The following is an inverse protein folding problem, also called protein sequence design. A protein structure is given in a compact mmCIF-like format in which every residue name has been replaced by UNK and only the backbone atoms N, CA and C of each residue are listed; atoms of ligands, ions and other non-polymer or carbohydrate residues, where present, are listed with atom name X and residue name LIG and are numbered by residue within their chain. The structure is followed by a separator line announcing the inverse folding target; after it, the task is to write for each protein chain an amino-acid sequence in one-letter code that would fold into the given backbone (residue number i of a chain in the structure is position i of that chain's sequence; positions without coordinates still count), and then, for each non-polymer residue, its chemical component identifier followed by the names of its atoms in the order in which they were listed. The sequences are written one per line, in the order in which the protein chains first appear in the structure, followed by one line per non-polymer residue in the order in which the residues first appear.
data_IF_155681369756
#
_entry.id   IF_155681369756
#
_cell.length_a   1.000
_cell.length_b   1.000
_cell.length_c   1.000
_cell.angle_alpha   90.00
_cell.angle_beta   90.00
_cell.angle_gamma   90.00
#
_symmetry.space_group_name_H-M   'P 1'
#
loop_
_entity.id
_entity.type
_entity.pdbx_description
1 polymer ?
#
# COMPACT_ATOMS: atom_id res chain seq x y z
N UNK A 1 -37.20 5.93 -23.04
CA UNK A 1 -37.31 4.65 -23.26
C UNK A 1 -36.50 3.71 -22.30
N UNK A 2 -37.20 2.54 -21.85
CA UNK A 2 -38.71 1.95 -22.46
C UNK A 2 -38.63 0.35 -22.44
N UNK A 3 -39.48 -0.04 -20.50
CA UNK A 3 -39.73 -1.21 -20.60
C UNK A 3 -38.88 -1.71 -19.63
N UNK A 4 -39.12 -2.71 -18.47
CA UNK A 4 -39.75 -3.82 -18.93
C UNK A 4 -39.07 -5.15 -18.70
N UNK A 5 -39.17 -6.04 -18.53
CA UNK A 5 -39.83 -7.06 -17.07
C UNK A 5 -38.99 -8.22 -16.82
N UNK A 6 -39.07 -8.27 -15.33
CA UNK A 6 -39.01 -9.92 -15.40
C UNK A 6 -38.69 -10.34 -13.30
N UNK A 7 -40.05 -10.39 -13.32
CA UNK A 7 -41.14 -10.72 -11.62
C UNK A 7 -40.30 -12.15 -12.03
N UNK A 8 -40.20 -13.08 -10.79
CA UNK A 8 -40.71 -14.29 -9.99
C UNK A 8 -40.01 -14.13 -8.67
N UNK A 9 -41.31 -14.85 -8.35
CA UNK A 9 -40.79 -14.74 -6.65
C UNK A 9 -40.84 -16.65 -6.39
N UNK A 10 -39.98 -17.02 -5.33
CA UNK A 10 -40.36 -18.05 -5.47
C UNK A 10 -39.72 -18.67 -4.07
N UNK A 11 -40.28 -18.54 -3.32
CA UNK A 11 -40.57 -19.29 -1.76
C UNK A 11 -40.29 -20.45 -1.20
N UNK A 12 -39.44 -20.83 -1.04
CA UNK A 12 -38.59 -22.30 -0.45
C UNK A 12 -38.94 -22.43 1.05
N UNK A 13 -40.26 -22.92 0.91
CA UNK A 13 -40.99 -23.17 2.06
C UNK A 13 -40.17 -24.42 3.11
N UNK A 14 -40.18 -24.02 3.77
CA UNK A 14 -39.87 -25.21 5.42
C UNK A 14 -40.84 -26.54 5.16
N UNK A 15 -40.43 -28.09 4.72
CA UNK A 15 -41.05 -28.81 5.20
C UNK A 15 -39.96 -30.14 5.78
N UNK A 16 -39.74 -30.13 6.66
CA UNK A 16 -39.58 -31.50 7.08
C UNK A 16 -40.53 -32.36 7.11
N UNK A 17 -39.86 -33.87 6.48
CA UNK A 17 -41.03 -34.24 6.28
C UNK A 17 -41.12 -35.79 7.17
N UNK A 18 -41.17 -35.66 8.46
CA UNK A 18 -41.18 -37.01 9.47
C UNK A 18 -42.39 -37.90 8.20
N UNK A 19 -41.64 -39.00 8.50
CA UNK A 19 -42.50 -40.81 7.79
C UNK A 19 -43.78 -40.83 8.42
N UNK A 20 -44.76 -41.13 7.95
CA UNK A 20 -46.31 -41.16 8.44
C UNK A 20 -46.22 -42.58 9.41
N UNK A 21 -47.26 -41.91 10.74
CA UNK A 21 -47.79 -43.25 10.91
C UNK A 21 -49.03 -43.20 10.36
N UNK A 22 -49.14 -44.13 11.12
CA UNK A 22 -50.43 -45.59 10.84
C UNK A 22 -50.35 -46.80 9.79
N UNK A 23 -50.42 -48.14 9.99
CA UNK A 23 -51.40 -49.02 10.37
C UNK A 23 -50.68 -50.25 11.17
N UNK A 24 -51.56 -50.19 11.92
CA UNK A 24 -51.16 -51.57 13.31
C UNK A 24 -52.05 -52.83 12.34
N UNK A 25 -50.54 -53.61 11.60
CA UNK A 25 -51.66 -54.87 11.41
C UNK A 25 -51.34 -55.83 13.05
N UNK A 26 -52.56 -55.95 13.80
CA UNK A 26 -52.80 -57.04 14.99
C UNK A 26 -52.13 -58.20 14.03
N UNK A 27 -50.96 -59.25 14.87
CA UNK A 27 -50.84 -60.37 14.77
C UNK A 27 -50.76 -60.81 16.01
N UNK A 28 -51.06 -62.13 16.34
CA UNK A 28 -52.47 -62.85 17.39
C UNK A 28 -50.93 -62.05 18.99
N UNK A 29 -51.40 -61.62 20.34
CA UNK A 29 -51.22 -62.16 21.23
C UNK A 29 -51.11 -63.31 21.46
N UNK A 30 -49.67 -63.98 21.73
CA UNK A 30 -49.86 -65.28 22.22
C UNK A 30 -49.04 -65.02 23.77
N UNK A 31 -50.38 -65.25 24.66
CA UNK A 31 -49.99 -64.96 25.84
C UNK A 31 -48.99 -65.90 26.74
N UNK A 32 -47.78 -65.69 26.24
CA UNK A 32 -46.85 -66.58 27.60
C UNK A 32 -47.05 -65.96 28.67
N UNK A 33 -47.83 -66.27 29.70
CA UNK A 33 -47.50 -66.73 30.85
C UNK A 33 -46.31 -67.07 31.18
N UNK A 34 -45.55 -66.04 31.72
CA UNK A 34 -44.10 -66.72 32.11
C UNK A 34 -44.27 -67.51 32.95
N UNK A 35 -44.74 -69.24 32.93
CA UNK A 35 -43.54 -69.86 33.95
C UNK A 35 -42.65 -69.29 34.37
N UNK A 36 -42.68 -69.27 35.53
CA UNK A 36 -41.46 -69.30 35.97
C UNK A 36 -40.21 -70.51 36.26
N UNK A 37 -40.25 -71.30 35.22
CA UNK A 37 -40.03 -73.07 35.36
C UNK A 37 -39.24 -73.32 34.02
N UNK A 38 -38.90 -72.99 33.02
CA UNK A 38 -38.19 -72.97 31.74
C UNK A 38 -36.72 -72.62 31.99
N UNK A 39 -35.94 -73.18 32.42
CA UNK A 39 -34.55 -72.68 32.91
C UNK A 39 -33.94 -74.49 32.61
N UNK A 40 -34.24 -74.71 31.29
CA UNK A 40 -33.63 -75.50 30.23
C UNK A 40 -32.29 -75.78 31.14
N UNK A 41 -32.24 -77.45 31.94
CA UNK A 41 -31.13 -77.88 32.54
C UNK A 41 -29.97 -77.93 31.32
N UNK A 42 -30.25 -77.93 30.34
CA UNK A 42 -29.54 -78.33 28.78
C UNK A 42 -28.94 -77.27 28.41
N UNK A 43 -29.25 -75.72 28.65
CA UNK A 43 -28.30 -74.81 28.66
C UNK A 43 -27.34 -74.20 29.47
N UNK A 44 -27.76 -74.99 30.80
CA UNK A 44 -26.46 -75.19 32.01
C UNK A 44 -25.04 -75.59 31.59
N UNK A 45 -25.12 -77.25 30.92
CA UNK A 45 -24.12 -78.17 30.10
C UNK A 45 -23.83 -77.63 28.50
N UNK A 46 -24.14 -76.49 28.44
CA UNK A 46 -23.41 -75.97 27.30
C UNK A 46 -22.25 -74.92 27.88
N UNK A 47 -21.88 -74.71 29.44
CA UNK A 47 -20.92 -73.69 29.62
C UNK A 47 -19.82 -74.80 30.51
N UNK A 48 -19.16 -75.01 29.93
CA UNK A 48 -18.06 -75.99 30.72
C UNK A 48 -17.13 -75.14 31.32
N UNK A 49 -16.58 -75.05 32.18
CA UNK A 49 -15.61 -74.37 33.01
C UNK A 49 -14.22 -74.19 32.10
N UNK A 50 -13.81 -74.93 31.09
CA UNK A 50 -12.62 -74.15 29.85
C UNK A 50 -13.46 -73.06 28.95
N UNK A 51 -14.67 -72.93 28.87
CA UNK A 51 -15.16 -71.89 28.24
C UNK A 51 -15.61 -70.80 29.08
N UNK A 52 -15.26 -71.06 30.24
CA UNK A 52 -15.37 -69.47 31.21
C UNK A 52 -13.90 -69.14 31.87
N UNK A 53 -12.58 -70.20 31.42
CA UNK A 53 -10.96 -69.58 31.06
C UNK A 53 -11.13 -69.18 30.33
N UNK A 54 -11.51 -69.37 28.86
CA UNK A 54 -11.22 -68.58 27.89
C UNK A 54 -11.54 -67.74 27.40
N UNK A 55 -12.85 -67.33 27.96
CA UNK A 55 -13.56 -66.07 27.90
C UNK A 55 -12.61 -65.07 29.16
N UNK A 56 -11.99 -65.65 29.78
CA UNK A 56 -11.69 -64.48 30.83
C UNK A 56 -10.35 -63.99 30.78
N UNK A 57 -9.31 -64.81 29.68
CA UNK A 57 -8.06 -64.74 28.82
C UNK A 57 -8.70 -63.57 27.82
N UNK A 58 -9.60 -63.21 27.27
CA UNK A 58 -9.79 -62.88 26.15
C UNK A 58 -10.59 -61.80 26.71
N UNK A 59 -11.09 -61.28 27.94
CA UNK A 59 -11.28 -60.23 28.55
C UNK A 59 -10.11 -59.50 29.00
N UNK A 60 -9.13 -60.09 29.85
CA UNK A 60 -7.92 -59.88 29.98
C UNK A 60 -7.34 -59.53 28.88
N UNK A 61 -6.79 -60.08 27.65
CA UNK A 61 -6.51 -59.38 26.48
C UNK A 61 -7.06 -57.64 25.80
N UNK A 62 -8.34 -58.07 25.88
CA UNK A 62 -9.11 -56.54 25.39
C UNK A 62 -8.94 -55.39 26.19
N UNK A 63 -9.13 -55.89 27.63
CA UNK A 63 -8.33 -55.09 28.90
C UNK A 63 -7.08 -54.35 28.27
N UNK A 64 -6.10 -55.21 27.88
CA UNK A 64 -4.66 -54.75 27.49
C UNK A 64 -4.54 -53.80 26.41
N UNK A 65 -5.68 -54.30 25.13
CA UNK A 65 -5.61 -53.83 24.02
C UNK A 65 -6.47 -52.02 24.21
N UNK A 66 -7.47 -51.97 25.25
CA UNK A 66 -8.37 -50.75 25.52
C UNK A 66 -7.04 -49.73 25.94
N UNK A 67 -6.23 -50.34 27.27
CA UNK A 67 -5.21 -49.35 27.47
C UNK A 67 -4.32 -49.04 26.58
N UNK A 68 -3.73 -49.57 25.82
CA UNK A 68 -3.02 -48.92 24.82
C UNK A 68 -3.49 -47.86 23.61
N UNK A 69 -5.01 -48.49 23.48
CA UNK A 69 -5.99 -47.46 22.35
C UNK A 69 -5.71 -46.56 23.12
N UNK A 70 -6.38 -46.56 24.47
CA UNK A 70 -6.48 -45.04 25.26
C UNK A 70 -5.03 -44.46 24.99
N UNK A 71 -3.83 -44.90 25.52
CA UNK A 71 -2.79 -43.80 25.43
C UNK A 71 -2.61 -43.58 24.36
N UNK A 72 -2.45 -44.15 22.79
CA UNK A 72 -2.51 -43.63 21.56
C UNK A 72 -3.77 -42.76 21.52
N UNK A 73 -4.67 -42.83 22.10
CA UNK A 73 -5.61 -41.35 22.33
C UNK A 73 -5.13 -40.11 22.30
N UNK A 74 -4.87 -40.39 23.65
CA UNK A 74 -3.96 -39.28 24.91
C UNK A 74 -2.78 -38.41 23.80
N UNK A 75 -1.84 -39.66 22.73
CA UNK A 75 -1.12 -38.77 21.82
C UNK A 75 -1.47 -38.00 21.03
N UNK A 76 -2.89 -38.82 20.20
CA UNK A 76 -3.19 -38.00 19.25
C UNK A 76 -3.92 -36.40 19.50
N UNK A 77 -4.52 -36.59 20.73
CA UNK A 77 -4.95 -35.28 21.62
C UNK A 77 -3.69 -34.10 21.07
N UNK A 78 -2.89 -34.44 21.89
CA UNK A 78 -1.65 -33.80 22.08
C UNK A 78 -1.43 -33.31 21.24
N UNK A 79 -1.55 -34.12 19.57
CA UNK A 79 -0.84 -33.59 18.52
C UNK A 79 -1.82 -32.58 18.03
N UNK A 80 -3.32 -33.14 17.81
CA UNK A 80 -4.36 -31.97 17.73
C UNK A 80 -4.22 -30.62 18.28
N UNK A 81 -4.14 -30.39 19.04
CA UNK A 81 -3.42 -29.50 19.92
C UNK A 81 -2.90 -28.49 19.77
N UNK A 82 -1.53 -29.33 19.46
CA UNK A 82 -0.37 -28.28 18.27
C UNK A 82 -0.53 -28.11 17.48
N UNK A 83 -1.07 -28.94 16.65
CA UNK A 83 -1.66 -28.68 14.97
C UNK A 83 -2.64 -27.53 15.34
N UNK A 84 -3.85 -27.43 16.24
CA UNK A 84 -4.57 -25.88 16.22
C UNK A 84 -3.53 -25.06 17.20
N UNK A 85 -2.56 -24.66 18.12
CA UNK A 85 -2.33 -23.49 17.40
C UNK A 85 -1.16 -23.00 16.76
N UNK A 86 -0.64 -24.32 15.72
CA UNK A 86 -0.01 -23.95 14.46
C UNK A 86 -0.83 -23.12 13.58
N UNK A 87 -2.16 -23.90 13.43
CA UNK A 87 -3.04 -22.88 11.95
C UNK A 87 -3.36 -21.55 12.94
N UNK A 88 -3.02 -21.13 14.46
CA UNK A 88 -3.33 -19.94 14.69
C UNK A 88 -2.43 -19.42 14.12
N UNK A 89 -1.37 -19.75 14.27
CA UNK A 89 -0.11 -18.60 14.33
C UNK A 89 -0.28 -18.51 12.63
N UNK A 90 -0.77 -19.66 12.04
CA UNK A 90 -0.59 -19.10 10.28
C UNK A 90 -1.83 -18.52 9.94
N UNK A 91 -2.86 -18.55 11.13
CA UNK A 91 -3.65 -16.90 10.63
C UNK A 91 -2.85 -15.64 10.73
N UNK A 92 -2.72 -15.65 11.89
CA UNK A 92 -2.12 -14.54 11.78
C UNK A 92 -1.07 -13.92 11.02
N UNK A 93 -0.39 -14.62 10.34
CA UNK A 93 0.71 -14.14 9.85
C UNK A 93 -0.08 -14.24 8.11
N UNK A 94 -1.40 -14.53 7.93
CA UNK A 94 -2.03 -14.63 6.72
C UNK A 94 -2.93 -12.79 6.81
N UNK A 95 -2.82 -12.19 8.20
CA UNK A 95 -3.57 -11.18 8.29
C UNK A 95 -2.04 -10.28 7.34
N UNK A 96 -1.06 -10.44 8.63
CA UNK A 96 -0.17 -9.68 8.48
C UNK A 96 0.69 -9.24 7.32
N UNK A 97 0.08 -10.47 6.07
CA UNK A 97 0.79 -10.69 4.73
C UNK A 97 0.13 -9.68 4.10
N UNK A 98 -1.42 -9.62 4.32
CA UNK A 98 -2.36 -8.92 3.31
C UNK A 98 -2.05 -7.06 4.30
N UNK A 99 -2.35 -6.86 5.37
CA UNK A 99 -1.62 -6.05 5.56
C UNK A 99 -0.26 -5.29 4.63
N UNK A 100 0.69 -6.37 4.98
CA UNK A 100 2.08 -5.53 4.05
C UNK A 100 1.89 -5.12 2.59
N UNK A 101 0.59 -6.20 2.08
CA UNK A 101 0.24 -6.12 0.73
C UNK A 101 -0.23 -4.28 0.09
N UNK A 102 -1.47 -4.36 1.06
CA UNK A 102 -1.85 -3.08 1.26
C UNK A 102 -1.18 -1.63 1.06
N UNK A 103 -0.03 -2.39 1.87
CA UNK A 103 0.86 -1.11 2.29
C UNK A 103 1.98 -0.67 0.86
N UNK A 104 1.73 -1.77 0.50
CA UNK A 104 2.92 -1.99 -0.58
C UNK A 104 2.42 -0.98 -1.91
N UNK A 105 1.06 -1.30 -1.94
CA UNK A 105 0.22 -1.13 -2.95
C UNK A 105 0.14 0.70 -3.01
N UNK A 106 -0.13 0.82 -1.81
CA UNK A 106 0.04 2.31 -1.22
C UNK A 106 1.05 3.12 -1.80
N UNK A 107 2.31 2.60 -1.19
CA UNK A 107 3.58 3.00 -1.42
C UNK A 107 3.71 3.05 -3.09
N UNK A 108 3.29 1.78 -4.01
CA UNK A 108 3.31 2.28 -4.95
C UNK A 108 2.44 3.09 -6.03
N UNK A 109 1.16 3.62 -5.41
CA UNK A 109 0.68 5.12 -5.85
C UNK A 109 1.01 5.96 -5.78
N UNK A 110 2.02 5.91 -4.46
CA UNK A 110 2.24 7.05 -4.03
C UNK A 110 4.16 7.69 -4.94
N UNK A 111 4.46 6.70 -5.45
CA UNK A 111 5.61 7.05 -6.30
C UNK A 111 5.24 7.38 -7.83
N UNK A 112 4.06 6.32 -7.99
CA UNK A 112 3.44 6.59 -9.55
C UNK A 112 2.80 8.28 -9.57
N UNK A 113 2.20 9.07 -8.44
CA UNK A 113 1.95 10.61 -8.34
C UNK A 113 3.67 11.25 -7.97
N UNK A 114 4.30 10.58 -7.42
CA UNK A 114 5.69 11.62 -7.20
C UNK A 114 6.50 11.46 -8.54
N UNK A 115 6.36 10.55 -9.03
CA UNK A 115 6.71 10.37 -11.17
C UNK A 115 6.31 11.72 -11.83
N UNK A 116 4.85 11.59 -11.38
CA UNK A 116 4.11 12.44 -12.58
C UNK A 116 4.52 14.07 -12.05
N UNK A 117 5.13 14.61 -10.72
CA UNK A 117 5.50 15.90 -10.26
C UNK A 117 6.64 15.86 -10.53
N UNK A 118 7.66 14.82 -11.04
CA UNK A 118 9.00 15.28 -11.09
C UNK A 118 8.86 15.36 -12.82
N UNK A 119 8.03 14.78 -13.44
CA UNK A 119 8.05 14.79 -15.04
C UNK A 119 7.35 16.90 -15.25
N UNK A 120 6.92 16.84 -14.42
CA UNK A 120 5.97 18.34 -14.65
C UNK A 120 7.50 19.45 -14.00
N UNK A 121 7.84 19.20 -13.15
CA UNK A 121 9.53 19.62 -12.51
C UNK A 121 10.08 19.82 -13.68
N UNK A 122 10.48 18.72 -14.42
CA UNK A 122 11.14 18.65 -15.22
C UNK A 122 10.61 19.60 -16.77
N UNK A 123 9.52 19.63 -17.27
CA UNK A 123 8.85 20.26 -18.07
C UNK A 123 8.96 21.85 -17.59
N UNK A 124 8.62 22.12 -16.51
CA UNK A 124 9.05 23.87 -16.08
C UNK A 124 10.31 24.01 -15.97
N UNK A 125 11.47 23.20 -15.75
CA UNK A 125 12.91 23.78 -15.58
C UNK A 125 13.06 24.06 -17.41
N UNK A 126 12.63 23.12 -18.04
CA UNK A 126 13.21 23.41 -19.46
C UNK A 126 12.23 24.55 -20.15
N UNK A 127 11.15 24.89 -19.54
CA UNK A 127 10.58 26.22 -19.93
C UNK A 127 11.65 27.43 -19.56
N UNK A 128 11.34 27.23 -18.44
CA UNK A 128 12.59 28.65 -17.68
C UNK A 128 13.66 28.79 -18.37
N UNK A 129 14.91 27.39 -18.70
CA UNK A 129 15.74 27.32 -19.31
C UNK A 129 15.66 28.26 -20.74
N UNK A 130 14.26 28.27 -21.46
CA UNK A 130 14.28 28.86 -22.40
C UNK A 130 13.76 30.22 -22.12
N UNK A 131 13.20 30.60 -21.50
CA UNK A 131 12.72 32.19 -21.28
C UNK A 131 13.96 32.84 -20.55
N UNK A 132 14.77 32.42 -20.12
CA UNK A 132 16.08 32.77 -19.33
C UNK A 132 17.23 32.73 -20.44
N UNK A 133 17.28 31.93 -21.78
CA UNK A 133 18.24 32.38 -22.47
C UNK A 133 17.38 33.63 -23.56
N UNK A 134 16.23 33.75 -23.73
CA UNK A 134 15.66 35.11 -24.43
C UNK A 134 15.77 36.30 -23.49
N UNK A 135 15.89 36.48 -21.80
CA UNK A 135 16.06 37.68 -21.09
C UNK A 135 17.59 37.51 -21.35
N UNK A 136 18.36 36.66 -21.40
CA UNK A 136 19.92 37.28 -21.73
C UNK A 136 19.73 37.79 -22.49
N UNK A 137 19.58 37.48 -23.97
CA UNK A 137 19.77 38.33 -25.01
C UNK A 137 19.71 39.81 -25.18
N UNK A 138 18.24 40.08 -24.90
CA UNK A 138 17.22 40.83 -24.18
C UNK A 138 18.77 41.80 -23.49
N UNK A 139 18.97 41.63 -22.21
CA UNK A 139 20.21 42.04 -21.64
C UNK A 139 21.11 42.28 -22.29
N UNK A 140 22.15 41.62 -22.98
CA UNK A 140 22.90 41.84 -23.77
C UNK A 140 22.60 43.30 -24.89
N UNK A 141 21.35 42.82 -25.85
CA UNK A 141 21.60 44.29 -26.71
C UNK A 141 20.95 45.50 -25.37
N UNK A 142 20.25 45.20 -24.60
CA UNK A 142 20.20 46.84 -23.69
C UNK A 142 21.85 47.30 -23.26
N UNK A 143 22.47 46.14 -22.94
CA UNK A 143 23.81 46.88 -22.52
C UNK A 143 24.33 47.39 -23.47
N UNK A 144 24.36 46.66 -24.92
CA UNK A 144 25.24 47.71 -25.96
C UNK A 144 24.68 48.83 -26.41
N UNK A 145 23.17 48.92 -26.03
CA UNK A 145 22.39 50.10 -27.10
C UNK A 145 22.95 51.25 -25.30
N UNK A 146 22.55 50.73 -24.47
CA UNK A 146 23.26 51.91 -23.31
C UNK A 146 24.34 52.83 -23.68
N UNK A 147 25.75 51.16 -23.98
CA UNK A 147 26.82 51.76 -24.22
C UNK A 147 26.78 53.05 -25.44
N UNK A 148 26.33 52.47 -26.70
CA UNK A 148 26.03 53.07 -27.79
C UNK A 148 25.34 54.95 -27.27
N UNK A 149 24.15 55.21 -26.45
CA UNK A 149 23.50 55.95 -26.06
C UNK A 149 24.46 56.45 -25.08
N UNK A 150 25.39 55.67 -24.21
CA UNK A 150 26.96 57.12 -23.24
C UNK A 150 27.49 57.61 -24.23
N UNK A 151 27.98 57.05 -25.46
CA UNK A 151 29.22 57.40 -26.41
C UNK A 151 28.54 58.62 -27.24
N UNK A 152 27.67 58.46 -27.39
CA UNK A 152 26.54 59.35 -28.17
C UNK A 152 26.58 60.80 -27.52
N UNK A 153 26.35 60.86 -25.97
CA UNK A 153 26.18 61.92 -25.04
C UNK A 153 27.19 62.47 -24.79
N UNK A 154 28.58 61.73 -24.65
CA UNK A 154 29.87 62.30 -24.63
C UNK A 154 30.05 62.58 -25.51
N UNK A 155 30.55 62.36 -26.63
CA UNK A 155 30.72 63.00 -28.30
C UNK A 155 31.06 64.23 -28.16
N UNK A 156 30.47 65.09 -28.07
CA UNK A 156 30.71 66.63 -27.74
C UNK A 156 31.86 66.69 -26.39
N UNK A 157 32.08 65.93 -25.47
CA UNK A 157 32.36 66.38 -24.21
C UNK A 157 34.09 66.19 -24.33
N UNK A 158 35.02 66.92 -24.02
CA UNK A 158 36.97 67.16 -24.04
C UNK A 158 37.13 66.82 -22.11
N UNK A 159 37.86 65.67 -21.99
CA UNK A 159 38.02 66.04 -20.83
C UNK A 159 39.76 67.01 -20.73
N UNK A 160 39.83 67.58 -20.24
CA UNK A 160 41.28 68.78 -19.97
C UNK A 160 41.68 67.46 -18.35
N UNK A 161 42.79 67.33 -18.34
CA UNK A 161 43.63 66.44 -17.86
C UNK A 161 44.90 66.97 -17.07
N UNK A 162 45.36 67.62 -15.79
CA UNK A 162 46.58 68.43 -15.36
C UNK A 162 46.05 69.53 -15.67
N UNK A 163 45.32 70.00 -15.52
CA UNK A 163 44.87 71.84 -14.91
C UNK A 163 44.98 71.58 -13.48
N UNK A 164 45.75 73.20 -13.02
CA UNK A 164 46.03 72.92 -11.40
C UNK A 164 44.65 73.68 -11.16
N UNK A 165 44.14 73.13 -10.05
CA UNK A 165 42.85 73.25 -9.20
C UNK A 165 43.37 75.11 -8.99
N UNK A 166 42.27 75.70 -8.78
CA UNK A 166 42.28 77.70 -8.70
C UNK A 166 41.17 77.84 -6.96
N UNK A 167 41.54 78.20 -6.57
CA UNK A 167 40.79 78.85 -5.18
C UNK A 167 39.21 79.77 -5.70
N UNK A 168 38.17 79.30 -5.38
CA UNK A 168 37.05 79.47 -5.80
C UNK A 168 36.72 80.03 -7.55
N UNK A 169 37.12 78.69 -8.04
CA UNK A 169 36.35 77.95 -9.57
C UNK A 169 35.45 78.55 -9.55
N UNK A 170 34.88 78.95 -10.73
CA UNK A 170 33.01 79.68 -11.23
C UNK A 170 33.57 79.05 -12.90
N UNK A 171 32.31 78.93 -13.43
CA UNK A 171 32.07 78.48 -14.80
C UNK A 171 33.00 79.79 -15.83
N UNK A 172 32.77 80.65 -15.37
CA UNK A 172 33.74 81.68 -15.65
C UNK A 172 35.31 81.84 -16.03
N UNK A 173 36.05 81.31 -14.80
CA UNK A 173 37.30 80.75 -14.64
C UNK A 173 37.51 80.07 -15.48
N UNK A 174 36.64 78.51 -15.69
CA UNK A 174 36.86 77.43 -16.69
C UNK A 174 37.02 77.87 -17.94
N UNK A 175 35.73 78.73 -18.39
CA UNK A 175 36.54 79.36 -19.78
C UNK A 175 36.83 79.82 -19.77
N UNK A 176 37.66 81.17 -19.65
CA UNK A 176 38.64 82.00 -19.47
C UNK A 176 40.46 80.93 -19.87
N UNK A 177 40.11 79.92 -18.35
CA UNK A 177 41.41 78.80 -18.33
C UNK A 177 41.31 77.63 -19.87
N UNK A 178 40.22 77.46 -20.28
CA UNK A 178 39.71 77.11 -22.00
C UNK A 178 40.24 77.71 -22.93
N UNK A 179 40.17 79.11 -22.92
CA UNK A 179 40.84 80.20 -23.54
C UNK A 179 41.62 80.45 -24.04
N UNK A 180 43.06 80.36 -23.22
CA UNK A 180 44.07 80.36 -22.37
C UNK A 180 44.82 79.11 -23.32
N UNK A 181 44.14 77.90 -22.78
CA UNK A 181 45.07 76.87 -23.36
C UNK A 181 44.51 76.69 -25.05
N UNK A 182 43.60 77.20 -25.55
CA UNK A 182 43.47 77.06 -27.42
C UNK A 182 44.50 78.07 -28.01
N UNK A 183 44.02 79.65 -26.93
CA UNK A 183 45.29 80.44 -27.62
C UNK A 183 47.07 80.16 -27.67
N UNK A 184 47.27 79.22 -26.86
CA UNK A 184 48.47 78.87 -26.56
C UNK A 184 49.01 77.60 -27.54
N UNK A 185 48.15 77.02 -27.78
CA UNK A 185 48.30 75.59 -28.47
C UNK A 185 48.10 75.72 -29.64
N UNK A 186 46.87 76.19 -30.01
CA UNK A 186 46.22 76.15 -31.54
C UNK A 186 45.65 77.26 -31.77
N UNK A 187 46.54 78.36 -32.03
CA UNK A 187 46.60 79.78 -32.50
C UNK A 187 45.46 80.22 -34.17
N UNK A 188 45.25 78.80 -34.53
CA UNK A 188 44.82 78.95 -35.83
C UNK A 188 43.37 78.65 -35.85
N UNK A 189 43.10 78.35 -34.48
CA UNK A 189 41.61 77.97 -33.90
C UNK A 189 41.16 79.07 -33.37
N UNK A 190 42.10 80.45 -33.16
CA UNK A 190 41.09 81.26 -32.52
C UNK A 190 40.97 82.57 -33.33
N UNK A 191 40.10 83.30 -33.94
CA UNK A 191 39.77 83.45 -34.77
C UNK A 191 40.04 84.97 -34.40
#
# INVERSE_FOLDING_TARGET
MGKKQGRKAGNSKNKSASPPAKELSSSPATDQSWTENDFDETRVERFSPSNFSELKEELRTQRKETKNLEKRVEELIARVINAEKVINEMTEMKTMTREIRDKCTSFSNRLDQLEERISAIEDQMNEMKREEKSKEKRRKRNEQSLQEVWDYVKRPNLRLIGVPESEGENGTKWENTLQDIIQENFPNLVG
#
